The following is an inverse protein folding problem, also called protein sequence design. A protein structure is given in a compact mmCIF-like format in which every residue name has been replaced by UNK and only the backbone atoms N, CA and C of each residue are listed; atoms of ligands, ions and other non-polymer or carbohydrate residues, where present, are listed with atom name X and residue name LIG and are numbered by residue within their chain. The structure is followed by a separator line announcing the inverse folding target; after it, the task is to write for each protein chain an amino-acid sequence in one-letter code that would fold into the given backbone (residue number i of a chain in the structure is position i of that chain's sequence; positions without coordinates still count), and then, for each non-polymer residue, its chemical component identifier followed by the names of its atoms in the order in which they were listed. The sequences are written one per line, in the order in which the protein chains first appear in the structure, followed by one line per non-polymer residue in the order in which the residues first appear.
data_IF_988991300849
#
_entry.id   IF_988991300849
#
_cell.length_a   1.000
_cell.length_b   1.000
_cell.length_c   1.000
_cell.angle_alpha   90.00
_cell.angle_beta   90.00
_cell.angle_gamma   90.00
#
_symmetry.space_group_name_H-M   'P 1'
#
loop_
_entity.id
_entity.type
_entity.pdbx_description
1 polymer ?
#
# COMPACT_ATOMS: atom_id res chain seq x y z
N UNK A 1 20.26 -24.83 54.66
CA UNK A 1 21.79 -24.72 53.97
C UNK A 1 22.10 -24.36 52.56
N UNK A 2 23.18 -24.17 52.23
CA UNK A 2 23.74 -23.91 51.04
C UNK A 2 24.21 -24.36 49.81
N UNK A 3 24.35 -24.93 49.05
CA UNK A 3 25.22 -24.05 48.40
C UNK A 3 24.55 -23.56 46.71
N UNK A 4 25.76 -22.54 46.02
CA UNK A 4 25.45 -21.95 44.80
C UNK A 4 25.75 -23.03 43.81
N UNK A 5 25.69 -23.21 42.46
CA UNK A 5 26.58 -23.01 41.01
C UNK A 5 25.99 -22.55 40.53
N UNK A 6 26.68 -21.70 39.71
CA UNK A 6 26.31 -20.52 38.75
C UNK A 6 27.05 -21.21 37.51
N UNK A 7 26.22 -21.46 35.89
CA UNK A 7 26.68 -21.62 34.85
C UNK A 7 26.50 -20.53 33.88
N UNK A 8 26.70 -19.72 34.11
CA UNK A 8 26.87 -18.62 32.74
C UNK A 8 27.89 -19.55 31.40
N UNK A 9 26.98 -19.00 30.29
CA UNK A 9 27.67 -19.32 28.74
C UNK A 9 26.89 -19.45 27.74
N UNK A 10 26.23 -18.74 26.80
CA UNK A 10 26.46 -18.46 25.24
C UNK A 10 26.48 -17.58 24.37
N UNK A 11 26.82 -16.74 24.65
CA UNK A 11 26.33 -15.56 23.84
C UNK A 11 26.87 -15.82 22.72
N UNK A 12 26.42 -16.34 21.53
CA UNK A 12 26.27 -16.36 20.03
C UNK A 12 25.86 -15.03 19.23
N UNK A 13 26.85 -13.98 19.51
CA UNK A 13 26.59 -12.82 18.48
C UNK A 13 26.90 -13.28 17.36
N UNK A 14 25.52 -13.27 16.84
CA UNK A 14 25.86 -14.20 15.34
C UNK A 14 25.82 -12.49 14.59
N UNK A 15 27.05 -12.22 14.01
CA UNK A 15 27.09 -11.08 12.96
C UNK A 15 25.99 -11.33 11.82
N UNK A 16 24.78 -11.16 12.20
CA UNK A 16 24.03 -10.77 10.92
C UNK A 16 24.41 -9.84 9.88
N UNK A 17 25.31 -9.74 8.90
CA UNK A 17 25.35 -8.76 7.99
C UNK A 17 24.45 -7.93 7.40
N UNK A 18 24.32 -7.21 7.59
CA UNK A 18 23.00 -6.31 7.21
C UNK A 18 23.19 -6.22 5.69
N UNK A 19 21.92 -5.99 4.90
CA UNK A 19 21.73 -5.93 3.40
C UNK A 19 22.34 -4.36 2.78
N UNK A 20 22.71 -4.33 1.80
CA UNK A 20 23.39 -2.90 1.68
C UNK A 20 21.99 -2.62 0.96
N UNK A 21 21.20 -2.02 1.11
CA UNK A 21 20.46 -1.15 0.92
C UNK A 21 21.29 0.03 -0.24
N UNK A 22 20.74 0.55 -1.22
CA UNK A 22 21.01 1.34 -2.14
C UNK A 22 20.68 2.63 -1.21
N UNK A 23 21.77 3.54 -0.74
CA UNK A 23 21.24 4.57 -0.10
C UNK A 23 20.36 6.31 -1.27
N UNK A 24 18.90 6.22 -0.95
CA UNK A 24 18.72 7.21 -1.19
C UNK A 24 18.50 8.09 -2.69
N UNK A 25 17.17 7.16 -3.56
CA UNK A 25 16.88 7.93 -4.18
C UNK A 25 16.57 9.37 -4.04
N UNK A 26 17.04 10.26 -5.04
CA UNK A 26 16.99 11.59 -4.69
C UNK A 26 14.99 11.84 -5.05
N UNK A 27 14.68 12.10 -3.78
CA UNK A 27 13.41 12.87 -3.73
C UNK A 27 13.49 14.12 -4.81
N UNK A 28 12.88 14.04 -6.00
CA UNK A 28 12.17 15.23 -6.61
C UNK A 28 11.17 16.08 -5.70
N UNK A 29 11.43 17.28 -5.76
CA UNK A 29 10.40 17.89 -5.08
C UNK A 29 9.23 17.61 -5.18
N UNK A 30 8.03 17.09 -4.76
CA UNK A 30 6.80 16.91 -5.19
C UNK A 30 5.80 17.78 -5.52
N UNK A 31 6.32 17.90 -6.77
CA UNK A 31 5.27 19.27 -7.10
C UNK A 31 3.78 18.50 -7.24
N UNK A 32 2.51 19.22 -6.01
CA UNK A 32 1.34 18.85 -5.80
C UNK A 32 0.54 18.90 -7.02
N UNK A 33 0.40 18.21 -7.55
CA UNK A 33 -0.50 17.68 -8.90
C UNK A 33 -1.28 19.14 -9.19
N UNK A 34 -1.65 20.20 -10.17
CA UNK A 34 -2.33 21.16 -10.00
C UNK A 34 -3.63 20.34 -10.16
N UNK A 35 -4.98 21.06 -9.68
CA UNK A 35 -6.19 20.24 -9.32
C UNK A 35 -6.89 19.44 -10.54
N UNK A 36 -6.41 20.51 -11.48
CA UNK A 36 -7.01 19.51 -13.51
C UNK A 36 -6.19 18.34 -13.45
N UNK A 37 -5.19 18.31 -13.15
CA UNK A 37 -3.87 17.26 -12.98
C UNK A 37 -4.61 15.94 -12.10
N UNK A 38 -5.24 16.33 -10.95
CA UNK A 38 -5.51 15.22 -9.82
C UNK A 38 -6.75 14.93 -10.70
N UNK A 39 -7.98 15.90 -10.86
CA UNK A 39 -9.01 15.67 -11.71
C UNK A 39 -9.01 14.24 -12.74
N UNK A 40 -8.27 14.64 -13.66
CA UNK A 40 -7.49 14.01 -14.87
C UNK A 40 -7.30 12.69 -14.48
N UNK A 41 -6.63 12.65 -13.43
CA UNK A 41 -5.55 11.37 -12.72
C UNK A 41 -6.85 10.41 -12.19
N UNK A 42 -7.54 10.94 -11.14
CA UNK A 42 -8.97 9.96 -10.73
C UNK A 42 -9.83 9.61 -11.44
N UNK A 43 -10.54 10.58 -12.26
CA UNK A 43 -10.89 10.14 -13.80
C UNK A 43 -10.45 8.53 -14.12
N UNK A 44 -9.21 8.51 -14.70
CA UNK A 44 -8.46 7.68 -15.29
C UNK A 44 -7.84 6.70 -14.49
N UNK A 45 -8.09 6.99 -12.89
CA UNK A 45 -8.18 5.52 -11.74
C UNK A 45 -9.63 5.22 -11.31
N UNK A 46 -10.60 5.87 -12.08
CA UNK A 46 -11.83 5.50 -12.05
C UNK A 46 -12.21 4.41 -13.19
N UNK A 47 -11.78 4.67 -14.24
CA UNK A 47 -11.88 4.14 -15.15
C UNK A 47 -11.52 2.75 -15.32
N UNK A 48 -10.06 2.40 -14.30
CA UNK A 48 -9.34 1.27 -14.36
C UNK A 48 -10.63 0.47 -13.27
N UNK A 49 -10.69 1.24 -12.46
CA UNK A 49 -11.41 0.30 -11.34
C UNK A 49 -12.78 0.26 -12.03
N UNK A 50 -13.25 -0.76 -12.60
CA UNK A 50 -14.30 -1.25 -13.27
C UNK A 50 -15.54 -2.76 -12.64
N UNK A 51 -16.58 -3.09 -12.45
CA UNK A 51 -17.11 -4.03 -12.35
C UNK A 51 -16.38 -5.27 -13.44
N UNK A 52 -16.26 -6.48 -13.42
CA UNK A 52 -16.32 -7.44 -14.47
C UNK A 52 -17.60 -7.32 -15.11
N UNK A 53 -17.87 -7.53 -16.02
CA UNK A 53 -18.59 -7.11 -17.03
C UNK A 53 -19.51 -7.96 -17.17
N UNK A 54 -19.60 -9.12 -16.97
CA UNK A 54 -20.13 -10.83 -16.65
C UNK A 54 -20.64 -10.65 -15.57
N UNK A 55 -20.85 -9.89 -14.51
CA UNK A 55 -21.26 -9.97 -13.12
C UNK A 55 -22.43 -8.79 -12.86
N UNK A 56 -23.11 -8.96 -12.02
CA UNK A 56 -24.55 -8.41 -11.38
C UNK A 56 -23.34 -7.07 -10.90
N UNK A 57 -23.85 -5.59 -11.37
CA UNK A 57 -23.01 -4.38 -11.29
C UNK A 57 -23.32 -4.19 -9.50
N UNK A 58 -24.25 -4.69 -9.29
CA UNK A 58 -24.27 -4.34 -7.52
C UNK A 58 -23.31 -5.55 -6.62
N UNK A 59 -23.27 -6.66 -7.32
CA UNK A 59 -22.82 -7.60 -6.39
C UNK A 59 -20.62 -8.29 -7.07
N UNK A 60 -20.78 -7.66 -8.41
CA UNK A 60 -19.42 -8.16 -8.63
C UNK A 60 -18.37 -7.56 -7.90
N UNK A 61 -17.33 -8.66 -9.25
CA UNK A 61 -15.78 -7.85 -8.45
C UNK A 61 -15.13 -6.91 -9.64
N UNK A 62 -14.63 -6.05 -8.99
CA UNK A 62 -13.91 -4.99 -9.53
C UNK A 62 -12.22 -5.77 -10.08
N UNK A 63 -12.21 -5.22 -11.77
CA UNK A 63 -11.24 -6.08 -12.60
C UNK A 63 -10.28 -5.63 -12.35
N UNK A 64 -9.92 -4.47 -11.65
CA UNK A 64 -8.52 -4.24 -11.61
C UNK A 64 -7.97 -5.11 -10.08
N UNK A 65 -8.96 -4.80 -9.39
CA UNK A 65 -8.42 -5.60 -7.56
C UNK A 65 -8.98 -6.46 -7.20
N UNK A 66 -9.61 -6.65 -7.98
CA UNK A 66 -10.93 -8.44 -7.27
C UNK A 66 -11.32 -8.48 -6.13
N UNK A 67 -11.29 -6.90 -5.44
CA UNK A 67 -12.15 -6.78 -4.09
C UNK A 67 -13.68 -6.91 -4.83
N UNK A 68 -14.81 -6.54 -3.81
CA UNK A 68 -16.41 -6.86 -3.80
C UNK A 68 -16.18 -4.94 -4.30
N UNK A 69 -17.40 -4.81 -5.74
CA UNK A 69 -17.32 -3.37 -6.33
C UNK A 69 -18.48 -3.08 -5.44
N UNK A 70 -19.02 -2.04 -4.99
CA UNK A 70 -17.55 -0.91 -5.40
C UNK A 70 -16.65 -0.83 -4.52
N UNK A 71 -15.04 -1.23 -5.14
CA UNK A 71 -13.96 -1.79 -4.12
C UNK A 71 -13.70 -0.12 -3.16
N UNK A 72 -12.77 -1.05 -2.35
CA UNK A 72 -12.56 0.58 -1.21
C UNK A 72 -11.86 1.57 -2.59
N UNK A 73 -11.03 1.32 -3.11
CA UNK A 73 -9.75 2.18 -3.83
C UNK A 73 -11.29 3.33 -4.89
N UNK A 74 -12.07 2.60 -5.45
CA UNK A 74 -13.12 2.97 -6.24
C UNK A 74 -14.15 4.35 -5.31
N UNK A 75 -14.43 3.71 -4.39
CA UNK A 75 -15.25 4.47 -3.33
C UNK A 75 -14.38 5.82 -2.50
N UNK A 76 -12.81 5.52 -2.00
CA UNK A 76 -12.33 6.78 -2.27
C UNK A 76 -11.71 8.03 -3.23
N UNK A 77 -11.48 7.23 -4.28
CA UNK A 77 -11.22 7.81 -5.64
C UNK A 77 -12.13 8.91 -5.70
N UNK A 78 -13.67 8.32 -5.89
CA UNK A 78 -14.72 8.96 -5.99
C UNK A 78 -15.41 10.02 -4.98
N UNK A 79 -15.23 10.20 -3.67
CA UNK A 79 -15.32 11.33 -2.60
C UNK A 79 -14.06 12.52 -2.91
N UNK A 80 -12.60 11.99 -2.85
CA UNK A 80 -12.04 12.88 -3.17
C UNK A 80 -12.33 13.31 -4.90
N UNK A 81 -13.37 13.08 -5.83
CA UNK A 81 -13.55 13.64 -6.91
C UNK A 81 -14.48 14.38 -6.24
N UNK A 82 -15.68 14.60 -6.19
CA UNK A 82 -16.76 14.66 -5.57
C UNK A 82 -16.48 16.16 -4.62
N UNK A 83 -15.79 15.17 -3.96
CA UNK A 83 -15.38 16.47 -2.30
C UNK A 83 -14.28 17.23 -2.52
N UNK A 84 -13.80 17.68 -3.80
CA UNK A 84 -13.18 19.00 -4.00
C UNK A 84 -14.04 19.71 -5.00
#
# INVERSE_FOLDING_TARGET
MTTTVCKNSMRRHSKRRMPFWPTKSRATPSQDPEPVQLYSLLTLYLAVHAPFPDTDPLHGRCSCCGQIWPCVSARLAYRLREGF
#
